data_IF_202158520559
#
_entry.id   IF_202158520559
#
_cell.length_a   1.000
_cell.length_b   1.000
_cell.length_c   1.000
_cell.angle_alpha   90.00
_cell.angle_beta   90.00
_cell.angle_gamma   90.00
#
_symmetry.space_group_name_H-M   'P 1'
#
loop_
_entity.id
_entity.type
_entity.pdbx_description
1 polymer ?
#
# COMPACT_ATOMS: atom_id res chain seq x y z
N UNK A 1 26.74 -11.46 -5.73
CA UNK A 1 26.84 -10.53 -6.07
C UNK A 1 27.05 -10.73 -7.42
N UNK A 2 26.33 -10.14 -8.58
CA UNK A 2 26.26 -10.82 -9.70
C UNK A 2 26.14 -8.68 -10.68
N UNK A 3 27.34 -8.04 -11.08
CA UNK A 3 27.58 -6.86 -11.83
C UNK A 3 26.08 -6.63 -12.74
N UNK A 4 26.28 -5.59 -13.25
CA UNK A 4 25.15 -5.04 -14.35
C UNK A 4 25.28 -5.61 -15.52
N UNK A 5 24.74 -6.19 -16.17
CA UNK A 5 25.02 -7.20 -17.54
C UNK A 5 25.67 -6.16 -18.72
N UNK A 6 27.19 -6.59 -19.38
CA UNK A 6 27.36 -5.84 -20.31
C UNK A 6 26.64 -5.46 -21.22
N UNK A 7 25.63 -5.97 -21.39
CA UNK A 7 24.74 -5.95 -22.72
C UNK A 7 24.18 -5.00 -23.12
N UNK A 8 23.98 -4.23 -22.02
CA UNK A 8 23.54 -2.79 -22.52
C UNK A 8 24.65 -1.31 -23.36
N UNK A 9 25.96 -1.73 -22.42
CA UNK A 9 27.10 -1.18 -23.23
C UNK A 9 27.95 -1.29 -24.77
N UNK A 10 26.61 -2.94 -24.97
CA UNK A 10 27.29 -3.18 -26.47
C UNK A 10 26.21 -2.58 -28.02
N UNK A 11 25.37 -1.93 -27.18
CA UNK A 11 23.81 -1.03 -27.90
C UNK A 11 24.21 -0.12 -28.79
N UNK A 12 23.69 -0.11 -30.44
CA UNK A 12 24.45 1.00 -31.07
C UNK A 12 24.48 2.48 -30.64
N UNK A 13 23.35 2.59 -29.56
CA UNK A 13 23.10 4.21 -29.09
C UNK A 13 24.15 4.12 -28.03
N UNK A 14 24.72 3.38 -27.25
CA UNK A 14 25.65 4.10 -26.67
C UNK A 14 27.29 3.53 -27.50
N UNK A 15 27.73 3.48 -28.35
CA UNK A 15 28.51 3.58 -29.58
C UNK A 15 29.17 4.45 -30.23
N UNK A 16 27.63 5.40 -30.71
CA UNK A 16 27.84 7.10 -30.94
C UNK A 16 29.45 8.02 -30.65
N UNK A 17 29.91 8.22 -31.14
CA UNK A 17 31.35 9.51 -30.32
C UNK A 17 30.44 10.52 -31.40
N UNK A 18 30.80 11.28 -30.32
CA UNK A 18 30.08 12.83 -30.23
C UNK A 18 30.57 13.71 -30.42
N UNK A 19 31.61 13.38 -31.27
CA UNK A 19 32.31 14.63 -31.93
C UNK A 19 31.55 15.15 -32.99
N UNK A 20 30.89 14.86 -33.73
CA UNK A 20 29.98 15.35 -34.57
C UNK A 20 29.06 15.80 -34.49
N UNK A 21 27.75 15.83 -33.70
CA UNK A 21 26.32 16.13 -33.26
C UNK A 21 26.35 17.90 -32.65
N UNK A 22 25.45 18.06 -32.70
CA UNK A 22 25.30 19.53 -32.24
C UNK A 22 24.66 19.24 -31.17
N UNK A 23 24.53 20.50 -29.90
CA UNK A 23 24.36 20.58 -28.94
C UNK A 23 22.78 19.52 -28.38
N UNK A 24 21.77 20.44 -29.33
CA UNK A 24 20.36 19.82 -29.48
C UNK A 24 20.42 18.17 -29.60
N UNK A 25 21.13 17.51 -30.56
CA UNK A 25 21.52 16.23 -30.75
C UNK A 25 22.38 15.56 -30.03
N UNK A 26 23.13 16.03 -29.07
CA UNK A 26 23.77 15.84 -28.05
C UNK A 26 22.51 15.54 -26.88
N UNK A 27 21.76 16.57 -26.34
CA UNK A 27 20.73 16.72 -25.96
C UNK A 27 19.88 15.14 -25.36
N UNK A 28 19.49 15.42 -27.29
CA UNK A 28 18.57 13.97 -27.48
C UNK A 28 19.04 12.55 -27.44
N UNK A 29 20.30 12.48 -27.75
CA UNK A 29 21.33 11.00 -27.60
C UNK A 29 20.98 11.04 -26.30
N UNK A 30 21.53 11.65 -25.14
CA UNK A 30 21.51 11.91 -23.94
C UNK A 30 20.30 11.57 -23.47
N UNK A 31 19.14 12.09 -23.41
CA UNK A 31 17.71 11.51 -23.34
C UNK A 31 17.40 9.93 -23.51
N UNK A 32 17.74 9.52 -25.06
CA UNK A 32 17.37 8.67 -25.39
C UNK A 32 18.21 7.41 -24.60
N UNK A 33 19.62 7.77 -24.39
CA UNK A 33 20.34 7.17 -23.50
C UNK A 33 19.52 7.18 -22.24
N UNK A 34 19.29 7.76 -21.46
CA UNK A 34 18.88 7.74 -20.06
C UNK A 34 17.48 6.82 -20.26
N UNK A 35 16.67 7.13 -21.12
CA UNK A 35 15.62 6.36 -21.54
C UNK A 35 15.58 4.85 -22.28
N UNK A 36 16.25 4.50 -22.34
CA UNK A 36 16.84 3.30 -22.79
C UNK A 36 17.77 2.32 -21.20
N UNK A 37 18.47 3.07 -20.64
CA UNK A 37 18.37 2.64 -19.34
C UNK A 37 17.37 2.29 -18.30
N UNK A 38 16.57 3.61 -18.20
CA UNK A 38 15.45 3.70 -17.49
C UNK A 38 14.66 2.65 -17.96
N UNK A 39 14.06 2.27 -19.48
CA UNK A 39 13.32 1.15 -20.06
C UNK A 39 13.68 -0.07 -19.93
N UNK A 40 15.32 -0.35 -19.74
CA UNK A 40 16.29 -1.71 -19.37
C UNK A 40 16.00 -2.26 -17.75
N UNK A 41 16.00 -0.80 -17.14
CA UNK A 41 15.95 -1.24 -15.41
C UNK A 41 14.77 -1.07 -14.58
N UNK A 42 14.00 -0.18 -15.57
CA UNK A 42 12.54 -0.02 -15.28
C UNK A 42 12.13 0.61 -13.60
N UNK A 43 13.33 1.56 -12.98
CA UNK A 43 13.51 2.06 -12.01
C UNK A 43 13.73 3.79 -11.77
N UNK A 44 12.98 4.48 -11.25
CA UNK A 44 12.83 5.61 -10.23
C UNK A 44 14.46 5.84 -9.75
N UNK A 45 15.45 6.18 -10.14
CA UNK A 45 16.66 6.47 -9.45
C UNK A 45 16.80 7.52 -8.54
N UNK A 46 15.94 7.84 -7.66
CA UNK A 46 16.08 8.68 -6.42
C UNK A 46 16.66 8.32 -5.45
N UNK A 47 16.45 7.01 -4.57
CA UNK A 47 17.40 7.24 -3.37
C UNK A 47 18.62 6.63 -3.54
N UNK A 48 19.51 7.09 -2.31
CA UNK A 48 20.47 6.85 -2.35
C UNK A 48 20.61 6.07 -0.83
N UNK A 49 22.25 5.43 -0.54
CA UNK A 49 22.39 5.01 0.84
C UNK A 49 22.30 5.88 1.90
N UNK A 50 22.83 7.12 1.80
CA UNK A 50 22.88 8.21 2.74
C UNK A 50 21.18 8.97 3.14
N UNK A 51 20.71 8.99 1.81
CA UNK A 51 19.55 9.80 1.42
C UNK A 51 18.58 9.00 0.77
N UNK A 52 17.02 8.51 1.92
CA UNK A 52 16.06 8.11 1.42
C UNK A 52 14.60 9.21 1.65
N UNK A 53 14.84 9.96 2.64
CA UNK A 53 13.29 11.15 2.94
C UNK A 53 13.79 12.29 2.83
N UNK A 54 15.35 12.38 1.96
CA UNK A 54 15.76 14.21 1.94
C UNK A 54 16.14 14.08 0.58
N UNK A 55 15.37 14.06 -0.42
CA UNK A 55 15.95 13.97 -1.89
C UNK A 55 16.33 15.53 -1.72
N UNK A 56 16.36 16.14 -1.22
CA UNK A 56 16.71 17.87 -1.44
C UNK A 56 18.51 17.91 -1.31
N UNK A 57 18.98 16.92 -0.27
CA UNK A 57 20.14 16.35 -0.24
C UNK A 57 20.97 15.42 -0.56
N UNK A 58 20.66 14.80 -1.53
CA UNK A 58 21.14 14.16 -2.42
C UNK A 58 22.59 14.38 -3.36
N UNK A 59 23.44 13.56 -3.18
CA UNK A 59 25.17 13.82 -3.00
C UNK A 59 25.16 13.53 -4.60
N UNK A 60 24.67 12.58 -5.53
CA UNK A 60 24.48 12.42 -6.60
C UNK A 60 24.15 13.93 -6.82
N UNK A 61 25.52 13.94 -8.29
CA UNK A 61 25.48 15.29 -8.74
C UNK A 61 25.77 14.82 -10.28
N UNK A 62 24.69 15.99 -11.39
CA UNK A 62 25.50 15.54 -12.47
C UNK A 62 25.33 16.65 -13.28
N UNK A 63 27.08 17.12 -13.88
CA UNK A 63 27.29 18.39 -13.80
C UNK A 63 27.49 18.27 -15.82
N UNK A 64 26.68 19.45 -16.56
CA UNK A 64 27.00 19.56 -17.60
C UNK A 64 28.67 19.43 -18.50
N UNK A 65 29.16 18.93 -19.40
CA UNK A 65 30.30 19.68 -19.63
C UNK A 65 30.39 20.49 -20.72
N UNK A 66 31.47 21.18 -21.15
CA UNK A 66 31.80 21.72 -22.95
C UNK A 66 31.54 21.21 -23.96
N UNK A 67 31.21 19.48 -23.67
CA UNK A 67 31.05 18.93 -24.81
C UNK A 67 29.65 18.98 -24.89
N UNK A 68 28.51 19.16 -24.20
CA UNK A 68 27.82 18.86 -24.14
C UNK A 68 27.16 17.72 -23.68
N UNK A 69 27.92 16.68 -22.78
CA UNK A 69 27.62 15.48 -22.64
C UNK A 69 27.36 15.79 -20.40
N UNK A 70 26.62 15.02 -20.03
CA UNK A 70 27.09 14.94 -18.37
C UNK A 70 27.58 13.95 -17.84
N UNK A 71 28.56 14.79 -16.72
CA UNK A 71 29.35 13.84 -15.87
C UNK A 71 28.43 13.81 -14.71
N UNK A 72 28.01 12.18 -14.20
CA UNK A 72 27.04 11.80 -13.52
C UNK A 72 28.18 11.51 -12.60
N UNK A 73 28.61 11.67 -11.16
CA UNK A 73 29.34 11.24 -10.23
C UNK A 73 28.53 11.14 -8.77
N UNK A 74 29.06 9.90 -8.69
CA UNK A 74 28.60 9.47 -6.89
C UNK A 74 30.16 9.72 -6.00
N UNK A 75 29.91 10.97 -5.07
CA UNK A 75 31.25 11.24 -4.29
C UNK A 75 31.58 10.27 -3.58
N UNK A 76 30.74 9.42 -3.00
CA UNK A 76 31.33 8.58 -1.69
C UNK A 76 30.41 7.35 -1.88
N UNK A 77 30.18 6.69 -0.95
CA UNK A 77 28.98 5.36 -0.63
C UNK A 77 28.27 5.70 0.09
N UNK A 78 28.12 6.71 0.60
CA UNK A 78 26.27 6.99 0.91
C UNK A 78 25.78 7.56 -0.37
N UNK A 79 26.58 8.23 -1.21
CA UNK A 79 25.64 8.91 -2.30
C UNK A 79 25.04 7.80 -3.38
N UNK A 80 25.67 6.46 -3.08
CA UNK A 80 25.37 5.43 -3.61
C UNK A 80 23.64 5.18 -4.02
N UNK A 81 23.38 5.15 -5.58
CA UNK A 81 22.02 4.37 -5.43
C UNK A 81 21.48 3.01 -4.92
N UNK A 82 20.54 3.40 -3.87
CA UNK A 82 20.29 2.38 -3.37
C UNK A 82 18.47 2.31 -3.45
N UNK A 83 18.17 1.69 -4.74
CA UNK A 83 16.36 1.45 -4.24
C UNK A 83 16.23 -0.35 -3.47
N UNK A 84 15.49 -0.42 -2.82
CA UNK A 84 14.78 -1.68 -2.56
C UNK A 84 14.72 -2.65 -3.95
N UNK A 85 15.09 -3.33 -4.37
CA UNK A 85 15.21 -4.10 -5.92
C UNK A 85 14.05 -4.18 -6.16
N UNK A 86 13.49 -3.58 -7.43
CA UNK A 86 12.36 -4.03 -8.25
C UNK A 86 12.89 -5.21 -9.22
N UNK A 87 14.41 -5.20 -9.16
CA UNK A 87 15.05 -5.94 -10.76
C UNK A 87 15.02 -7.55 -10.62
N UNK A 88 14.85 -7.91 -12.14
CA UNK A 88 15.12 -9.55 -11.82
C UNK A 88 16.16 -10.30 -11.41
N UNK A 89 16.28 -10.95 -10.41
CA UNK A 89 17.21 -12.02 -9.90
C UNK A 89 16.65 -13.38 -10.20
N UNK A 90 17.61 -14.19 -10.40
CA UNK A 90 17.38 -15.66 -10.98
C UNK A 90 17.07 -16.24 -9.46
N UNK A 91 16.20 -17.29 -9.29
CA UNK A 91 15.62 -17.62 -7.98
C UNK A 91 14.92 -16.81 -6.79
N UNK A 92 14.90 -15.92 -7.23
CA UNK A 92 14.19 -15.12 -6.13
C UNK A 92 12.67 -14.54 -6.94
N UNK A 93 11.67 -15.33 -6.54
CA UNK A 93 10.61 -14.77 -7.15
C UNK A 93 10.17 -13.25 -6.60
N UNK A 94 9.17 -12.58 -7.06
CA UNK A 94 8.83 -11.19 -7.57
C UNK A 94 7.71 -10.65 -7.55
N UNK A 95 7.28 -9.25 -7.21
CA UNK A 95 5.89 -8.69 -7.35
C UNK A 95 6.41 -6.99 -7.35
N UNK A 96 5.44 -6.45 -8.47
CA UNK A 96 6.00 -4.81 -8.43
C UNK A 96 4.61 -4.27 -8.65
N UNK A 97 4.45 -2.87 -8.13
CA UNK A 97 3.61 -2.31 -8.26
C UNK A 97 3.07 -1.36 -9.99
N UNK A 98 2.61 -1.44 -9.77
CA UNK A 98 2.09 -0.46 -11.64
C UNK A 98 0.96 0.37 -11.32
N UNK A 99 1.36 2.00 -11.22
CA UNK A 99 -0.33 2.97 -11.58
C UNK A 99 -0.51 2.40 -13.21
N UNK A 100 -1.71 1.95 -13.15
CA UNK A 100 -2.02 1.97 -15.03
C UNK A 100 -3.22 2.05 -14.99
N UNK A 101 -3.88 2.76 -15.65
CA UNK A 101 -5.40 2.90 -16.83
C UNK A 101 -5.81 1.58 -16.59
N UNK A 102 -6.59 1.10 -16.39
CA UNK A 102 -7.46 -0.14 -16.12
C UNK A 102 -8.46 0.03 -17.48
N UNK A 103 -7.88 -0.96 -18.39
CA UNK A 103 -8.98 -1.18 -19.62
C UNK A 103 -9.51 -2.06 -19.72
N UNK A 104 -11.00 -2.62 -20.19
CA UNK A 104 -11.47 -3.69 -19.68
C UNK A 104 -12.48 -3.70 -20.72
N UNK A 105 -11.90 -4.71 -21.83
CA UNK A 105 -12.74 -5.11 -23.17
C UNK A 105 -12.89 -3.56 -24.09
N UNK A 106 -12.08 -2.78 -23.93
CA UNK A 106 -11.95 -1.58 -24.37
C UNK A 106 -12.46 -0.20 -23.53
N UNK A 107 -13.15 -0.64 -22.85
CA UNK A 107 -13.62 0.46 -21.80
C UNK A 107 -12.74 1.32 -20.77
N UNK A 108 -12.15 2.07 -20.96
CA UNK A 108 -11.54 2.96 -19.84
C UNK A 108 -12.00 3.03 -18.32
N UNK A 109 -11.01 2.46 -17.30
CA UNK A 109 -11.78 2.22 -16.15
C UNK A 109 -10.90 3.31 -15.05
N UNK A 110 -9.92 4.61 -15.79
CA UNK A 110 -9.23 5.07 -14.99
C UNK A 110 -7.99 4.51 -14.27
N UNK A 111 -6.68 5.41 -13.90
CA UNK A 111 -5.59 4.58 -13.36
C UNK A 111 -6.08 3.99 -11.58
N UNK A 112 -5.53 2.95 -11.80
CA UNK A 112 -6.29 2.31 -10.78
C UNK A 112 -4.11 1.72 -10.11
N UNK A 113 -4.34 1.81 -8.50
CA UNK A 113 -3.51 0.55 -7.93
C UNK A 113 -3.99 -0.77 -8.56
N UNK A 114 -3.37 -1.23 -9.16
CA UNK A 114 -3.63 -2.57 -9.85
C UNK A 114 -3.25 -3.63 -8.77
N UNK A 115 -4.52 -4.42 -8.24
CA UNK A 115 -4.17 -6.20 -8.08
C UNK A 115 -3.53 -6.61 -6.63
N UNK A 116 -3.51 -6.40 -5.48
CA UNK A 116 -2.96 -6.76 -4.89
C UNK A 116 -4.21 -7.22 -3.61
N UNK A 117 -4.41 -6.11 -3.30
CA UNK A 117 -5.76 -5.92 -2.10
C UNK A 117 -6.65 -7.38 -2.40
N UNK A 118 -7.19 -7.46 -4.02
CA UNK A 118 -8.44 -8.04 -3.63
C UNK A 118 -8.07 -9.57 -3.77
N UNK A 119 -6.76 -9.92 -4.48
CA UNK A 119 -6.17 -10.97 -4.74
C UNK A 119 -6.64 -12.26 -3.22
N UNK A 120 -5.64 -11.53 -2.69
CA UNK A 120 -5.26 -11.74 -1.22
C UNK A 120 -6.77 -11.66 -0.25
N UNK A 121 -7.23 -11.09 -0.78
CA UNK A 121 -9.19 -11.15 0.49
C UNK A 121 -9.43 -12.16 -0.29
N UNK A 122 -9.50 -12.25 -1.56
CA UNK A 122 -10.23 -13.84 -1.94
C UNK A 122 -9.65 -15.02 -2.12
N UNK A 123 -8.33 -14.92 -2.21
CA UNK A 123 -7.52 -16.81 -1.74
C UNK A 123 -8.06 -16.49 -0.66
N UNK A 124 -7.24 -16.27 0.42
CA UNK A 124 -7.51 -16.37 1.94
C UNK A 124 -9.41 -16.52 2.06
N UNK A 125 -9.74 -16.06 1.67
CA UNK A 125 -11.39 -16.10 1.89
C UNK A 125 -12.15 -17.29 1.26
N UNK A 126 -11.52 -17.55 -0.12
CA UNK A 126 -12.17 -19.10 -0.70
C UNK A 126 -11.46 -20.52 -0.21
N UNK A 127 -10.21 -19.85 0.40
CA UNK A 127 -9.42 -20.39 1.30
C UNK A 127 -10.55 -21.25 2.30
N UNK A 128 -10.62 -19.74 3.36
CA UNK A 128 -11.61 -20.22 4.85
C UNK A 128 -12.56 -21.01 4.25
N UNK A 129 -13.38 -20.35 3.42
CA UNK A 129 -14.48 -21.56 2.96
C UNK A 129 -14.42 -23.29 2.47
N UNK A 130 -13.57 -23.63 2.57
CA UNK A 130 -13.22 -25.03 2.36
C UNK A 130 -12.66 -25.27 3.45
N UNK A 131 -11.65 -24.75 4.01
CA UNK A 131 -10.32 -25.24 5.09
C UNK A 131 -11.27 -25.78 6.32
N UNK A 132 -11.56 -27.16 6.46
CA UNK A 132 -11.97 -27.71 7.47
C UNK A 132 -11.04 -27.73 8.32
N UNK A 133 -11.82 -27.95 9.86
CA UNK A 133 -11.28 -28.02 11.50
C UNK A 133 -12.00 -28.94 12.05
N UNK A 134 -11.38 -29.91 12.85
CA UNK A 134 -11.67 -30.56 13.65
C UNK A 134 -11.97 -30.18 14.87
N UNK A 135 -13.12 -30.05 15.44
CA UNK A 135 -13.17 -29.84 17.36
C UNK A 135 -13.34 -31.19 17.46
N UNK A 136 -13.20 -31.72 18.99
CA UNK A 136 -13.29 -32.94 19.59
C UNK A 136 -14.45 -33.36 19.40
N UNK A 137 -14.23 -34.61 19.23
CA UNK A 137 -15.77 -35.00 19.03
C UNK A 137 -17.09 -34.43 18.00
N UNK A 138 -16.69 -33.63 17.30
CA UNK A 138 -17.43 -32.91 16.28
C UNK A 138 -17.38 -33.33 14.81
N UNK A 139 -18.62 -33.25 13.43
CA UNK A 139 -17.82 -32.97 12.77
C UNK A 139 -16.97 -31.50 12.33
N UNK A 140 -16.54 -31.74 11.34
CA UNK A 140 -15.57 -30.64 10.84
C UNK A 140 -16.44 -29.74 10.46
N UNK A 141 -15.98 -28.26 10.82
CA UNK A 141 -17.02 -26.91 10.10
C UNK A 141 -15.74 -26.03 9.33
N UNK A 142 -16.26 -25.44 8.22
CA UNK A 142 -14.91 -24.45 8.02
C UNK A 142 -14.26 -24.03 8.61
N UNK A 143 -12.91 -23.44 8.82
CA UNK A 143 -12.45 -22.62 9.69
C UNK A 143 -13.07 -21.05 10.10
N UNK A 144 -13.47 -20.49 8.47
CA UNK A 144 -14.34 -19.58 8.65
C UNK A 144 -15.83 -19.28 9.52
N UNK A 145 -15.66 -20.25 10.03
CA UNK A 145 -16.95 -20.07 11.24
C UNK A 145 -16.74 -19.62 12.35
N UNK A 146 -15.47 -19.71 12.65
CA UNK A 146 -14.83 -18.95 14.03
C UNK A 146 -14.33 -17.06 13.40
N UNK A 147 -14.82 -16.38 14.30
CA UNK A 147 -14.72 -14.82 14.49
C UNK A 147 -13.89 -14.35 14.08
N UNK A 148 -12.73 -15.20 14.84
CA UNK A 148 -11.22 -14.40 14.42
C UNK A 148 -10.66 -14.67 13.20
N UNK A 149 -10.99 -15.49 12.39
CA UNK A 149 -11.02 -15.97 10.64
C UNK A 149 -11.97 -15.17 10.14
N UNK A 150 -13.28 -14.50 10.58
CA UNK A 150 -13.88 -13.85 9.67
C UNK A 150 -13.35 -12.14 9.91
N UNK A 151 -13.20 -11.64 10.69
CA UNK A 151 -12.51 -10.27 11.20
C UNK A 151 -11.68 -9.77 9.82
N UNK A 152 -10.54 -10.52 9.55
CA UNK A 152 -9.90 -9.95 8.85
C UNK A 152 -10.18 -9.74 7.28
N UNK A 153 -10.92 -10.80 6.86
CA UNK A 153 -11.76 -11.38 5.51
C UNK A 153 -12.62 -9.76 4.91
N UNK A 154 -13.95 -9.77 5.96
CA UNK A 154 -14.62 -8.91 6.35
C UNK A 154 -14.60 -7.55 6.17
N UNK A 155 -13.51 -6.65 7.03
CA UNK A 155 -13.18 -5.87 7.31
C UNK A 155 -12.60 -5.07 6.35
N UNK A 156 -11.86 -6.43 4.98
CA UNK A 156 -10.71 -6.08 3.84
C UNK A 156 -11.87 -6.02 2.99
N UNK A 157 -13.45 -6.30 2.77
CA UNK A 157 -13.95 -6.24 1.91
C UNK A 157 -14.25 -5.11 1.84
N UNK A 158 -14.88 -4.52 3.05
CA UNK A 158 -15.62 -3.16 3.50
C UNK A 158 -14.63 -2.07 2.68
N UNK A 159 -12.92 -2.38 2.91
CA UNK A 159 -12.49 -1.36 2.50
C UNK A 159 -12.05 -1.25 1.15
N UNK A 160 -12.07 -2.58 0.80
CA UNK A 160 -12.06 -2.46 -0.81
C UNK A 160 -13.25 -1.65 -1.73
N UNK A 161 -14.97 -2.00 -0.85
CA UNK A 161 -15.87 -1.56 -1.24
C UNK A 161 -15.38 -0.01 -0.97
N UNK A 162 -15.37 0.76 -0.08
CA UNK A 162 -14.86 2.14 0.39
C UNK A 162 -13.43 2.84 -0.63
N UNK A 163 -12.55 1.75 -0.64
CA UNK A 163 -11.52 2.46 -1.55
C UNK A 163 -11.34 2.69 -3.02
N UNK A 164 -12.45 2.24 -3.50
CA UNK A 164 -12.63 2.21 -5.20
C UNK A 164 -13.29 3.28 -5.27
N UNK A 165 -14.35 4.20 -5.15
CA UNK A 165 -15.16 5.39 -5.02
C UNK A 165 -14.34 6.29 -4.46
N UNK A 166 -13.47 6.19 -3.19
CA UNK A 166 -12.22 7.04 -2.90
C UNK A 166 -10.99 7.13 -3.64
N UNK A 167 -11.08 6.53 -4.62
CA UNK A 167 -9.96 6.68 -5.54
C UNK A 167 -10.08 7.25 -6.75
N UNK A 168 -11.87 7.16 -6.74
CA UNK A 168 -12.49 7.91 -8.21
C UNK A 168 -12.21 9.03 -7.73
N UNK A 169 -13.41 9.68 -6.36
CA UNK A 169 -13.21 10.97 -6.11
C UNK A 169 -11.49 12.15 -5.59
N UNK A 170 -11.03 11.09 -5.27
CA UNK A 170 -9.45 11.74 -5.08
C UNK A 170 -8.76 12.04 -6.79
N UNK A 171 -8.99 10.89 -7.66
CA UNK A 171 -9.01 11.48 -9.17
C UNK A 171 -9.43 12.87 -9.57
N UNK A 172 -10.47 12.66 -9.35
CA UNK A 172 -11.19 13.97 -9.65
C UNK A 172 -10.76 14.85 -9.17
N UNK A 173 -11.16 15.45 -7.43
CA UNK A 173 -10.50 16.26 -6.84
C UNK A 173 -9.19 16.81 -7.58
N UNK A 174 -8.51 15.37 -7.21
CA UNK A 174 -6.76 15.94 -7.96
C UNK A 174 -7.03 17.17 -9.62
N UNK A 175 -7.45 16.09 -10.53
CA UNK A 175 -7.93 17.41 -11.49
C UNK A 175 -8.42 18.44 -11.04
N UNK A 176 -9.24 18.80 -10.87
CA UNK A 176 -9.89 20.05 -10.82
C UNK A 176 -8.98 20.85 -9.25
N UNK A 177 -7.87 20.60 -8.99
CA UNK A 177 -7.47 21.22 -7.98
C UNK A 177 -5.75 21.69 -8.85
N UNK A 178 -5.73 21.79 -10.19
CA UNK A 178 -4.63 21.86 -11.04
C UNK A 178 -3.44 22.93 -10.67
N UNK A 179 -4.12 24.15 -10.23
CA UNK A 179 -3.82 24.90 -10.06
C UNK A 179 -3.14 25.52 -8.76
N UNK A 180 -3.22 24.50 -7.70
CA UNK A 180 -2.96 24.30 -6.57
C UNK A 180 -1.83 23.06 -5.84
N UNK A 181 -0.41 22.96 -7.26
CA UNK A 181 0.25 21.66 -6.25
C UNK A 181 0.46 21.39 -4.75
N UNK A 182 0.07 22.40 -3.95
CA UNK A 182 -0.10 21.58 -2.08
C UNK A 182 -1.24 20.87 -2.21
N UNK A 183 -2.33 21.23 -2.30
CA UNK A 183 -3.37 21.09 -2.51
C UNK A 183 -3.91 19.40 -3.47
N UNK A 184 -3.56 19.24 -4.38
CA UNK A 184 -2.81 17.89 -4.73
C UNK A 184 -1.84 17.18 -3.98
N UNK A 185 -0.83 17.64 -3.72
CA UNK A 185 -0.34 16.54 -2.62
C UNK A 185 -0.82 16.24 -1.76
N UNK A 186 -1.56 17.15 -1.14
CA UNK A 186 -2.80 16.82 0.12
C UNK A 186 -3.60 15.86 0.30
N UNK A 187 -4.81 15.92 -1.56
CA UNK A 187 -5.53 14.93 -2.39
C UNK A 187 -5.06 13.19 -1.60
N UNK A 188 -3.79 13.66 -2.95
CA UNK A 188 -2.91 12.17 -2.76
C UNK A 188 -2.24 11.52 -1.68
N UNK A 189 -1.48 12.05 -0.92
CA UNK A 189 -1.18 11.62 -0.09
C UNK A 189 -2.20 11.04 1.19
N UNK A 190 -3.46 11.82 1.54
CA UNK A 190 -3.90 11.56 2.68
C UNK A 190 -4.64 10.18 1.89
N UNK A 191 -4.76 10.19 0.52
CA UNK A 191 -5.22 8.95 -0.07
C UNK A 191 -4.43 7.68 0.13
N UNK A 192 -3.38 7.98 0.15
CA UNK A 192 -1.91 6.89 -0.05
C UNK A 192 -1.62 6.47 1.45
N UNK A 193 -1.94 7.59 2.71
CA UNK A 193 -1.82 7.20 4.09
C UNK A 193 -3.16 6.21 4.55
N UNK A 194 -3.91 5.95 4.15
CA UNK A 194 -5.02 5.52 4.46
C UNK A 194 -4.96 4.24 3.97
N UNK A 195 -5.05 3.94 2.41
CA UNK A 195 -4.44 2.95 2.15
C UNK A 195 -3.24 2.34 2.46
N UNK A 196 -2.07 2.39 2.59
CA UNK A 196 -0.74 2.03 3.78
C UNK A 196 -1.48 1.67 5.16
N UNK A 197 -1.85 2.59 5.75
CA UNK A 197 -2.57 1.97 7.05
C UNK A 197 -3.64 0.77 7.26
N UNK A 198 -4.42 0.62 6.18
CA UNK A 198 -5.20 -0.13 6.06
C UNK A 198 -4.81 -1.58 5.89
N UNK A 199 -3.78 -1.61 4.86
CA UNK A 199 -3.64 -2.61 3.62
C UNK A 199 -2.18 -3.38 5.03
N UNK A 200 -1.20 -2.87 5.31
CA UNK A 200 -0.14 -3.85 6.55
C UNK A 200 -0.51 -4.48 7.21
N UNK A 201 -1.60 -3.54 8.46
CA UNK A 201 -1.72 -4.95 9.32
C UNK A 201 -2.80 -6.21 8.73
N UNK A 202 -3.18 -5.75 7.98
CA UNK A 202 -4.45 -6.61 7.30
C UNK A 202 -3.62 -7.77 6.09
N UNK A 203 -2.78 -7.77 5.40
CA UNK A 203 -1.79 -8.52 4.54
C UNK A 203 -1.26 -8.90 5.57
N UNK A 204 -0.49 -8.64 6.97
CA UNK A 204 -0.30 -9.40 7.79
C UNK A 204 -1.00 -10.93 8.79
N UNK A 205 -2.17 -9.93 8.96
CA UNK A 205 -3.01 -11.11 9.43
C UNK A 205 -4.03 -11.65 8.36
N UNK A 206 -3.94 -11.83 7.23
CA UNK A 206 -3.99 -12.73 5.93
C UNK A 206 -3.19 -13.59 5.79
N UNK A 207 -1.87 -13.45 6.11
CA UNK A 207 -1.28 -14.19 5.96
C UNK A 207 -1.21 -15.35 7.11
N UNK A 208 -1.09 -15.03 8.24
CA UNK A 208 -1.03 -15.55 9.75
C UNK A 208 -2.61 -16.65 9.57
N UNK A 209 -3.26 -16.29 9.25
CA UNK A 209 -4.53 -16.79 9.05
C UNK A 209 -4.79 -17.87 8.17
N UNK A 210 -3.94 -17.88 6.69
CA UNK A 210 -4.13 -19.04 6.31
C UNK A 210 -2.93 -20.13 6.99
N UNK A 211 -2.01 -19.68 8.16
CA UNK A 211 -0.97 -20.31 8.66
C UNK A 211 -0.13 -21.04 7.76
N UNK A 212 0.94 -21.99 7.57
CA UNK A 212 1.87 -21.58 6.30
C UNK A 212 2.15 -21.89 5.08
N UNK A 213 -0.03 -21.79 4.80
CA UNK A 213 -0.29 -21.54 3.17
C UNK A 213 0.21 -19.73 2.94
N UNK A 214 -0.55 -19.41 3.98
CA UNK A 214 -0.15 -17.83 3.75
C UNK A 214 1.03 -17.47 3.86
N UNK A 215 2.05 -18.15 3.85
CA UNK A 215 3.79 -17.74 3.71
C UNK A 215 4.44 -18.45 2.34
N UNK A 216 3.71 -19.17 1.75
CA UNK A 216 3.82 -19.76 0.44
C UNK A 216 4.17 -18.65 -0.39
N UNK A 217 4.87 -18.42 -1.22
CA UNK A 217 4.75 -17.36 -2.07
C UNK A 217 4.12 -17.26 -3.49
N UNK A 218 3.44 -19.30 -4.07
CA UNK A 218 2.85 -19.75 -5.03
C UNK A 218 1.11 -19.33 -4.53
N UNK A 219 0.96 -19.03 -3.48
CA UNK A 219 -0.59 -18.54 -2.94
C UNK A 219 -0.29 -16.99 -2.60
N UNK A 220 0.70 -15.82 -3.19
CA UNK A 220 0.51 -14.94 -3.24
C UNK A 220 0.38 -13.45 -2.24
N UNK A 221 -0.09 -14.20 -0.98
CA UNK A 221 -0.92 -13.08 0.33
C UNK A 221 0.78 -12.64 0.71
N UNK A 222 2.14 -13.48 0.97
CA UNK A 222 3.31 -12.98 1.52
C UNK A 222 4.23 -12.01 0.87
N UNK A 223 3.92 -11.84 -0.54
CA UNK A 223 4.28 -11.45 -1.92
C UNK A 223 3.69 -9.71 -1.44
N UNK A 224 1.94 -9.69 -1.60
CA UNK A 224 1.45 -8.90 -1.48
C UNK A 224 1.83 -8.40 -0.26
N UNK A 225 2.04 -8.31 1.15
CA UNK A 225 3.00 -7.50 2.27
C UNK A 225 3.94 -6.86 2.01
N UNK A 226 4.79 -7.42 1.56
CA UNK A 226 6.09 -6.95 1.06
C UNK A 226 6.29 -5.83 -0.44
N UNK A 227 5.15 -5.64 -0.86
CA UNK A 227 4.78 -4.83 -1.90
C UNK A 227 4.08 -3.30 -1.52
N UNK A 228 3.47 -3.96 0.04
CA UNK A 228 2.46 -2.79 0.73
C UNK A 228 3.56 -2.19 1.61
N UNK A 229 4.95 -2.74 2.50
CA UNK A 229 6.32 -1.82 2.98
C UNK A 229 6.91 -0.72 2.14
N UNK A 230 6.87 -1.73 0.57
CA UNK A 230 7.65 -0.29 -0.41
C UNK A 230 6.86 0.56 -0.73
N UNK A 231 5.19 0.53 -1.24
CA UNK A 231 4.37 1.23 -1.18
C UNK A 231 4.55 2.77 -0.43
N UNK A 232 4.16 2.28 1.20
CA UNK A 232 4.94 3.09 2.44
C UNK A 232 5.21 3.98 2.18
N UNK A 233 6.73 3.96 1.89
CA UNK A 233 8.44 4.53 1.50
C UNK A 233 8.21 5.41 0.33
N UNK A 234 8.08 4.22 -1.02
CA UNK A 234 8.66 4.89 -2.27
C UNK A 234 7.30 6.35 -2.62
N UNK A 235 7.52 7.57 -3.20
CA UNK A 235 7.19 8.27 -3.40
C UNK A 235 6.47 9.35 -2.17
N UNK A 236 7.18 9.13 -1.56
CA UNK A 236 6.93 10.22 0.02
C UNK A 236 6.68 9.17 0.91
N UNK A 237 7.57 9.12 1.76
CA UNK A 237 7.15 8.18 3.15
C UNK A 237 6.06 8.93 3.86
N UNK A 238 5.39 8.06 4.68
CA UNK A 238 4.11 7.96 5.08
C UNK A 238 4.32 9.00 6.68
N UNK A 239 5.51 8.78 7.27
CA UNK A 239 5.64 9.62 8.46
C UNK A 239 6.19 11.21 7.98
N UNK A 240 7.30 10.93 7.02
CA UNK A 240 8.02 12.31 6.65
C UNK A 240 6.80 13.01 5.93
N UNK A 241 5.99 12.99 5.11
CA UNK A 241 5.31 13.52 4.98
C UNK A 241 4.09 13.85 5.29
N UNK A 242 3.63 12.97 6.25
CA UNK A 242 2.56 13.47 6.98
C UNK A 242 3.10 14.27 8.13
N UNK A 243 4.23 14.62 8.24
CA UNK A 243 4.94 15.41 8.87
C UNK A 243 4.68 16.84 8.40
N UNK A 244 5.13 16.89 6.96
CA UNK A 244 5.18 17.77 6.24
C UNK A 244 3.61 18.24 5.83
N UNK A 245 2.97 17.90 5.79
CA UNK A 245 1.19 17.84 5.25
C UNK A 245 0.88 18.39 6.72
N UNK A 246 0.73 17.99 7.57
CA UNK A 246 -0.14 17.76 9.09
C UNK A 246 0.78 19.62 9.44
N UNK A 247 1.63 19.47 9.33
CA UNK A 247 2.39 20.46 10.03
C UNK A 247 2.20 22.33 8.90
N UNK A 248 2.05 21.87 8.09
CA UNK A 248 1.14 22.93 6.90
C UNK A 248 -0.08 23.50 7.48
N UNK A 249 -0.56 22.58 7.73
CA UNK A 249 -2.75 22.22 7.82
C UNK A 249 -2.46 23.00 9.27
N UNK A 250 -1.82 22.74 10.81
CA UNK A 250 -1.87 22.87 11.66
C UNK A 250 -1.17 24.61 11.46
N UNK A 251 -0.24 24.80 10.78
CA UNK A 251 -0.17 26.30 10.34
C UNK A 251 -0.90 27.03 9.70
N UNK A 252 -2.16 26.22 9.11
CA UNK A 252 -3.67 27.29 8.26
C UNK A 252 -2.81 28.12 7.22
N UNK A 253 -1.75 27.22 6.78
CA UNK A 253 -1.44 27.57 5.29
C UNK A 253 -1.81 27.19 4.09
N UNK A 254 -2.55 26.12 4.06
CA UNK A 254 -3.55 25.28 3.35
C UNK A 254 -4.39 24.92 4.32
N UNK A 255 -5.42 24.62 3.28
CA UNK A 255 -6.72 23.89 4.27
C UNK A 255 -7.22 22.60 3.35
N UNK A 256 -7.27 21.26 3.75
CA UNK A 256 -7.61 20.63 2.95
C UNK A 256 -9.29 20.58 2.68
N UNK A 257 -9.46 19.82 1.78
CA UNK A 257 -10.93 19.56 0.90
C UNK A 257 -12.21 19.37 2.28
N UNK A 258 -13.26 20.20 2.22
CA UNK A 258 -14.07 20.46 3.49
C UNK A 258 -14.71 19.24 3.72
N UNK A 259 -15.76 18.88 5.29
CA UNK A 259 -16.39 17.73 5.15
C UNK A 259 -17.65 18.36 4.18
N UNK A 260 -17.90 16.75 3.25
CA UNK A 260 -19.54 17.19 3.00
C UNK A 260 -20.51 16.75 4.28
N UNK A 261 -20.08 15.94 5.18
CA UNK A 261 -21.25 15.79 6.41
C UNK A 261 -20.52 15.90 7.94
N UNK A 262 -20.06 17.45 7.81
CA UNK A 262 -19.32 17.82 9.30
C UNK A 262 -19.76 17.32 10.53
N UNK A 263 -21.23 16.94 10.30
CA UNK A 263 -21.91 15.87 11.88
C UNK A 263 -21.44 14.43 12.01
N UNK A 264 -21.29 13.59 10.64
CA UNK A 264 -20.35 12.52 10.66
C UNK A 264 -19.21 12.15 11.96
N UNK A 265 -19.31 10.68 12.50
CA UNK A 265 -18.20 10.94 13.64
C UNK A 265 -17.11 11.04 12.93
N UNK A 266 -16.75 10.45 11.89
CA UNK A 266 -15.43 10.68 11.07
C UNK A 266 -14.93 12.10 10.98
N UNK A 267 -15.60 12.73 10.60
CA UNK A 267 -15.69 14.46 10.48
C UNK A 267 -14.99 15.26 11.79
N UNK A 268 -16.08 14.50 12.62
CA UNK A 268 -16.10 15.19 13.94
C UNK A 268 -14.30 15.05 14.21
N UNK A 269 -14.02 13.73 14.52
CA UNK A 269 -12.52 13.01 14.66
C UNK A 269 -11.76 13.86 14.07
N UNK A 270 -11.74 14.49 12.92
CA UNK A 270 -10.80 15.05 11.79
C UNK A 270 -10.41 16.01 12.52
N UNK A 271 -11.69 16.67 12.78
CA UNK A 271 -11.94 18.27 13.50
C UNK A 271 -11.40 18.11 15.03
N UNK A 272 -11.25 17.09 16.01
CA UNK A 272 -10.85 16.76 16.94
C UNK A 272 -9.75 16.98 17.27
N UNK A 273 -8.92 15.92 16.33
CA UNK A 273 -7.48 15.97 16.31
C UNK A 273 -6.93 17.68 15.56
N UNK A 274 -7.27 17.86 15.16
CA UNK A 274 -7.14 19.43 14.50
C UNK A 274 -7.07 20.36 15.69
N UNK A 275 -8.08 20.58 16.05
CA UNK A 275 -8.55 21.57 17.47
C UNK A 275 -7.59 20.91 18.53
N UNK A 276 -7.06 19.86 19.10
CA UNK A 276 -6.41 19.89 20.65
C UNK A 276 -4.78 19.48 20.00
N UNK A 277 -4.63 19.47 18.55
CA UNK A 277 -3.33 19.90 17.99
C UNK A 277 -2.84 21.26 17.80
N UNK A 278 -3.92 22.24 17.66
CA UNK A 278 -3.80 23.36 17.64
C UNK A 278 -3.64 23.87 18.69
N UNK A 279 -4.75 23.92 19.75
CA UNK A 279 -4.65 24.23 21.22
C UNK A 279 -3.25 23.65 22.14
N UNK A 280 -2.20 22.82 21.65
CA UNK A 280 -0.92 22.65 22.06
C UNK A 280 -0.36 23.19 20.95
N UNK A 281 -0.15 23.39 20.30
CA UNK A 281 0.80 24.37 19.43
C UNK A 281 0.81 26.06 19.91
N UNK A 282 -0.87 26.52 20.41
CA UNK A 282 -0.89 27.83 20.49
C UNK A 282 -0.24 28.28 21.91
N UNK A 283 0.08 26.77 23.17
CA UNK A 283 1.04 27.19 24.22
C UNK A 283 2.21 26.74 24.31
N UNK A 284 2.43 26.36 22.76
CA UNK A 284 4.40 26.49 22.63
C UNK A 284 5.03 27.92 22.43
N UNK A 285 5.74 28.05 23.35
CA UNK A 285 6.63 29.51 23.45
C UNK A 285 6.79 30.00 22.23
N UNK A 286 7.71 29.09 21.50
CA UNK A 286 8.66 28.82 19.92
C UNK A 286 7.70 28.70 19.06
N UNK A 287 6.39 28.54 18.76
CA UNK A 287 5.74 27.88 17.74
C UNK A 287 6.53 26.42 17.19
N UNK A 288 6.25 26.16 15.98
CA UNK A 288 6.80 25.30 15.32
C UNK A 288 8.38 24.85 15.00
N UNK A 289 8.99 25.68 15.53
CA UNK A 289 10.13 25.78 15.60
C UNK A 289 11.01 25.08 17.14
N UNK A 290 10.39 25.20 18.03
CA UNK A 290 10.79 24.71 19.49
C UNK A 290 10.98 23.33 19.33
N UNK A 291 11.66 22.86 20.21
CA UNK A 291 11.96 21.04 20.38
C UNK A 291 10.33 20.76 20.87
N UNK A 292 9.72 21.51 21.93
CA UNK A 292 8.87 20.80 22.42
C UNK A 292 7.47 20.37 21.12
N UNK A 293 7.50 20.87 19.86
CA UNK A 293 7.03 21.10 18.68
C UNK A 293 7.33 19.44 17.92
N UNK A 294 8.37 19.65 18.22
CA UNK A 294 9.17 18.00 17.75
C UNK A 294 8.63 16.96 18.46
N UNK A 295 8.40 17.32 19.90
CA UNK A 295 8.03 16.05 20.95
C UNK A 295 6.44 15.76 21.06
N UNK A 296 5.33 16.92 20.98
CA UNK A 296 4.15 16.86 21.10
C UNK A 296 3.50 17.11 19.68
N UNK A 297 3.58 17.26 18.92
CA UNK A 297 3.17 17.89 17.35
C UNK A 297 3.40 16.94 16.35
N UNK A 298 4.72 16.68 16.19
CA UNK A 298 5.02 15.83 15.28
C UNK A 298 4.71 14.23 15.18
N UNK A 299 4.69 13.96 16.69
CA UNK A 299 4.10 12.27 16.32
C UNK A 299 2.73 12.39 16.43
N UNK A 300 1.67 13.34 16.10
CA UNK A 300 0.27 13.34 15.85
C UNK A 300 0.12 13.31 14.61
N UNK A 301 1.00 14.20 13.45
CA UNK A 301 0.67 14.35 12.06
C UNK A 301 0.22 13.39 11.61
N UNK A 302 0.59 11.79 11.38
CA UNK A 302 0.44 10.73 10.78
C UNK A 302 -1.38 10.63 10.99
N UNK A 303 -1.73 10.74 12.16
CA UNK A 303 -2.67 10.79 12.51
C UNK A 303 -3.91 11.76 12.18
N UNK A 304 -3.59 12.89 11.79
CA UNK A 304 -4.44 13.99 11.30
C UNK A 304 -4.14 13.82 9.86
N UNK A 305 -3.64 13.36 8.97
CA UNK A 305 -3.58 13.26 7.74
C UNK A 305 -4.49 12.04 7.47
N UNK A 306 -4.29 10.91 8.27
CA UNK A 306 -5.33 9.76 8.29
C UNK A 306 -6.65 9.92 8.63
N UNK A 307 -7.00 10.89 9.15
CA UNK A 307 -8.35 11.32 9.93
C UNK A 307 -9.02 12.04 8.52
N UNK A 308 -8.47 13.01 8.09
CA UNK A 308 -8.85 13.50 6.41
C UNK A 308 -8.85 12.23 5.95
N UNK A 309 -8.12 11.66 5.47
CA UNK A 309 -8.31 10.56 4.60
C UNK A 309 -8.97 9.72 4.67
N UNK A 310 -9.15 8.99 6.48
CA UNK A 310 -10.71 8.24 6.58
C UNK A 310 -12.24 8.51 5.88
N UNK A 311 -12.19 9.97 6.55
CA UNK A 311 -13.54 11.57 6.64
C UNK A 311 -13.59 11.07 4.97
N UNK A 312 -12.74 11.37 4.08
CA UNK A 312 -13.09 11.55 2.72
C UNK A 312 -13.44 10.24 2.12
N UNK A 313 -12.51 9.47 2.13
CA UNK A 313 -12.98 7.60 2.34
C UNK A 313 -14.55 7.50 1.93
N UNK A 314 -14.89 7.60 3.58
CA UNK A 314 -16.37 7.44 3.95
C UNK A 314 -17.56 8.30 3.10
N UNK A 315 -17.27 9.85 3.03
CA UNK A 315 -18.23 10.41 1.96
C UNK A 315 -18.08 10.25 0.70
N UNK A 316 -16.82 9.73 -0.10
CA UNK A 316 -17.30 9.55 -1.24
C UNK A 316 -18.00 8.04 -1.23
N UNK A 317 -17.44 6.99 -0.74
CA UNK A 317 -18.33 6.17 -0.31
C UNK A 317 -19.84 5.92 -0.21
N UNK A 318 -20.17 6.76 0.91
CA UNK A 318 -21.74 7.36 1.10
C UNK A 318 -21.85 7.65 -0.24
N UNK A 319 -21.78 8.60 -0.54
CA UNK A 319 -22.34 9.75 -2.39
C UNK A 319 -22.03 8.39 -3.44
N UNK A 320 -21.37 7.57 -3.34
CA UNK A 320 -21.35 6.45 -4.58
C UNK A 320 -22.06 5.33 -4.30
N UNK A 321 -22.97 5.67 -2.86
CA UNK A 321 -24.02 4.29 -2.87
C UNK A 321 -23.44 3.18 -2.75
N UNK A 322 -22.25 2.97 -2.11
CA UNK A 322 -21.67 1.80 -1.78
C UNK A 322 -22.95 1.02 -0.67
N UNK A 323 -23.06 -0.24 -0.41
CA UNK A 323 -23.74 -1.48 0.30
C UNK A 323 -23.61 -0.92 2.14
N UNK A 324 -24.63 -0.59 2.56
CA UNK A 324 -24.79 -0.09 3.70
C UNK A 324 -24.03 -0.85 4.77
N UNK A 325 -24.14 -2.13 4.82
CA UNK A 325 -23.94 -2.57 5.94
C UNK A 325 -21.56 -2.57 5.62
N UNK A 326 -21.59 -2.68 4.66
CA UNK A 326 -19.90 -2.93 3.78
C UNK A 326 -19.38 -1.13 4.18
N UNK A 327 -20.54 -0.11 4.37
CA UNK A 327 -20.01 1.32 4.69
C UNK A 327 -19.89 1.35 6.14
N UNK A 328 -20.83 0.65 6.71
CA UNK A 328 -21.28 0.62 8.00
C UNK A 328 -19.90 0.17 9.06
N UNK A 329 -19.09 -1.30 8.68
CA UNK A 329 -17.84 -1.94 8.70
C UNK A 329 -17.13 -1.01 8.48
N UNK A 330 -16.84 -0.35 7.77
CA UNK A 330 -15.70 0.62 7.49
C UNK A 330 -15.90 1.41 8.21
N UNK A 331 -16.79 2.43 8.66
CA UNK A 331 -16.89 3.41 9.60
C UNK A 331 -16.77 3.12 11.12
N UNK A 332 -17.25 1.56 11.12
CA UNK A 332 -16.83 0.82 12.84
C UNK A 332 -15.09 1.13 13.15
N UNK A 333 -14.41 0.26 11.51
CA UNK A 333 -13.06 -0.12 11.60
C UNK A 333 -12.36 1.54 11.45
N UNK A 334 -12.80 2.68 11.29
CA UNK A 334 -12.76 3.71 11.26
C UNK A 334 -11.75 4.33 13.08
N UNK A 335 -13.43 3.93 13.57
CA UNK A 335 -13.53 4.47 14.71
C UNK A 335 -12.74 2.89 15.70
N UNK A 336 -12.13 2.05 15.48
CA UNK A 336 -11.54 1.02 15.92
C UNK A 336 -10.17 1.70 15.95
N UNK A 337 -9.66 2.47 14.96
CA UNK A 337 -8.47 2.87 14.60
C UNK A 337 -8.27 4.01 16.23
N UNK A 338 -8.72 4.56 16.65
CA UNK A 338 -8.94 5.64 17.61
C UNK A 338 -9.86 5.37 18.39
N UNK A 339 -10.32 4.44 19.10
CA UNK A 339 -11.05 4.22 19.69
C UNK A 339 -11.13 5.17 21.42
N UNK A 340 -10.30 5.61 22.03
CA UNK A 340 -9.80 6.34 22.60
C UNK A 340 -10.39 7.71 22.48
N UNK A 341 -10.15 8.61 21.22
CA UNK A 341 -10.94 9.71 21.20
C UNK A 341 -12.50 9.35 21.10
N UNK A 342 -13.06 8.77 20.33
CA UNK A 342 -14.22 8.61 20.47
C UNK A 342 -14.97 8.27 21.55
N UNK A 343 -14.44 7.67 22.46
CA UNK A 343 -15.47 7.25 23.91
C UNK A 343 -15.13 7.99 24.39
N UNK A 344 -14.24 9.45 24.45
CA UNK A 344 -13.89 10.28 25.19
C UNK A 344 -14.85 11.60 24.55
N UNK A 345 -15.13 11.39 23.65
CA UNK A 345 -15.44 13.06 22.77
C UNK A 345 -17.06 12.54 22.21
N UNK A 346 -17.69 11.54 22.32
CA UNK A 346 -18.84 10.99 21.66
C UNK A 346 -19.62 10.35 22.91
N UNK A 347 -20.93 9.75 22.45
CA UNK A 347 -21.60 9.05 23.49
C UNK A 347 -21.76 7.34 22.89
N UNK A 348 -20.01 7.12 22.32
CA UNK A 348 -20.23 5.27 21.99
C UNK A 348 -19.30 4.92 23.09
N UNK A 349 -19.45 3.53 23.85
CA UNK A 349 -19.03 2.68 24.01
C UNK A 349 -18.29 1.91 24.00
N UNK A 350 -17.32 0.89 24.43
CA UNK A 350 -16.58 0.05 23.74
C UNK A 350 -17.62 -0.94 23.79
N UNK A 351 -18.24 -1.28 24.74
CA UNK A 351 -19.31 -2.55 24.26
C UNK A 351 -19.98 -2.06 23.41
N UNK A 352 -20.68 -0.86 23.13
CA UNK A 352 -21.22 -0.63 21.83
C UNK A 352 -20.83 -1.24 20.30
N UNK A 353 -19.12 -0.70 20.75
CA UNK A 353 -18.53 -0.54 19.31
C UNK A 353 -18.24 -2.65 18.96
N UNK A 354 -18.19 -3.13 20.31
CA UNK A 354 -17.54 -4.36 19.78
C UNK A 354 -19.13 -5.26 19.65
N UNK A 355 -20.20 -5.01 20.16
CA UNK A 355 -21.57 -5.44 19.69
C UNK A 355 -22.19 -4.97 18.17
N UNK A 356 -21.88 -3.73 17.70
CA UNK A 356 -22.06 -3.38 16.72
C UNK A 356 -20.87 -4.20 15.31
N UNK A 357 -19.42 -3.55 15.61
CA UNK A 357 -18.90 -4.91 14.79
C UNK A 357 -20.10 -6.65 14.60
N UNK A 358 -19.67 -7.09 15.68
CA UNK A 358 -20.11 -8.58 15.49
C UNK A 358 -21.08 -8.84 15.64
N UNK A 359 -22.66 -8.03 14.91
CA UNK A 359 -23.97 -7.64 13.89
C UNK A 359 -23.78 -7.56 12.46
N UNK A 360 -22.48 -6.33 12.49
CA UNK A 360 -22.33 -6.50 11.29
C UNK A 360 -21.87 -7.32 10.59
N UNK A 361 -21.20 -8.15 11.10
CA UNK A 361 -20.27 -9.63 10.79
C UNK A 361 -21.22 -10.61 10.48
N UNK A 362 -22.03 -10.84 11.45
CA UNK A 362 -23.35 -11.68 11.24
C UNK A 362 -24.23 -11.44 9.70
N UNK A 363 -24.36 -9.94 9.40
CA UNK A 363 -25.18 -10.03 8.48
C UNK A 363 -24.62 -10.00 7.20
N UNK A 364 -22.60 -9.76 7.00
CA UNK A 364 -22.02 -10.14 6.23
C UNK A 364 -21.72 -11.27 5.82
N UNK A 365 -21.30 -12.42 6.57
CA UNK A 365 -20.55 -14.03 6.89
C UNK A 365 -21.78 -14.25 6.00
N UNK A 366 -23.18 -14.57 5.86
CA UNK A 366 -23.96 -15.30 4.53
C UNK A 366 -23.81 -14.81 3.02
N UNK A 367 -23.00 -13.94 3.42
CA UNK A 367 -22.99 -13.11 1.79
C UNK A 367 -21.45 -13.18 1.60
N UNK A 368 -20.66 -13.93 2.49
CA UNK A 368 -19.02 -13.27 2.16
C UNK A 368 -18.71 -13.99 0.79
N UNK A 369 -19.47 -15.27 0.16
CA UNK A 369 -18.61 -15.66 -1.14
C UNK A 369 -19.28 -15.39 -2.28
N UNK A 370 -20.41 -14.34 -2.30
CA UNK A 370 -20.75 -13.33 -3.53
C UNK A 370 -19.99 -12.30 -3.57
N UNK A 371 -20.23 -11.83 -1.93
CA UNK A 371 -18.73 -10.35 -1.78
C UNK A 371 -17.57 -10.90 -2.54
N UNK A 372 -16.54 -11.67 -2.06
CA UNK A 372 -15.81 -12.36 -2.43
C UNK A 372 -15.51 -12.36 -4.08
N UNK A 373 -16.79 -12.77 -4.83
CA UNK A 373 -16.54 -13.13 -6.03
C UNK A 373 -17.42 -11.61 -6.54
N UNK A 374 -17.46 -10.75 -5.91
CA UNK A 374 -17.97 -9.64 -6.90
C UNK A 374 -16.62 -8.52 -6.94
N UNK A 375 -15.75 -8.91 -6.33
CA UNK A 375 -14.33 -8.18 -6.37
C UNK A 375 -14.12 -8.42 -7.77
N UNK A 376 -14.37 -9.41 -8.46
CA UNK A 376 -13.58 -9.83 -9.93
C UNK A 376 -12.04 -10.32 -9.40
N UNK A 377 -11.62 -10.18 -8.30
CA UNK A 377 -10.45 -11.17 -8.52
C UNK A 377 -9.94 -12.10 -8.88
N UNK A 378 -11.08 -13.17 -8.94
CA UNK A 378 -10.60 -14.75 -9.20
C UNK A 378 -10.18 -14.81 -10.85
N UNK A 379 -10.57 -14.14 -11.00
CA UNK A 379 -9.79 -14.20 -13.00
C UNK A 379 -8.62 -13.78 -12.89
N UNK A 380 -7.86 -13.44 -11.70
CA UNK A 380 -6.46 -12.91 -11.61
C UNK A 380 -5.54 -13.77 -10.86
N UNK A 381 -6.06 -15.00 -9.86
CA UNK A 381 -5.54 -15.54 -8.67
C UNK A 381 -5.39 -16.87 -9.44
N UNK A 382 -4.23 -17.18 -9.35
CA UNK A 382 -3.34 -18.70 -9.75
C UNK A 382 -3.11 -19.33 -8.53
N UNK A 383 -2.92 -18.99 -7.25
CA UNK A 383 -3.04 -19.64 -6.19
C UNK A 383 -3.73 -20.95 -6.41
N UNK A 384 -2.90 -21.95 -6.09
CA UNK A 384 -2.76 -23.21 -6.15
C UNK A 384 -4.61 -23.43 -4.70
N UNK A 385 -4.24 -23.24 -3.50
CA UNK A 385 -5.51 -23.30 -2.52
C UNK A 385 -6.42 -22.70 -2.90
N UNK A 386 -6.97 -22.19 -3.96
CA UNK A 386 -8.16 -21.93 -4.18
C UNK A 386 -9.00 -22.75 -3.99
N UNK A 387 -8.45 -24.12 -5.23
CA UNK A 387 -9.77 -24.89 -5.15
C UNK A 387 -8.80 -26.17 -4.68
N UNK A 388 -9.58 -27.50 -5.01
CA UNK A 388 -9.33 -28.76 -4.85
C UNK A 388 -8.48 -29.39 -5.28
N UNK A 389 -9.23 -29.19 -7.03
CA UNK A 389 -8.27 -29.55 -8.55
C UNK A 389 -7.13 -28.60 -8.52
N UNK A 390 -7.07 -27.53 -7.99
CA UNK A 390 -5.84 -26.76 -8.25
C UNK A 390 -4.78 -27.14 -7.29
N UNK A 391 -5.18 -27.52 -6.04
CA UNK A 391 -4.20 -27.64 -5.33
C UNK A 391 -3.79 -29.58 -5.60
N UNK A 392 -4.41 -30.34 -6.21
CA UNK A 392 -4.04 -31.78 -6.11
C UNK A 392 -3.55 -31.57 -7.28
N UNK A 393 -3.37 -30.74 -8.74
CA UNK A 393 -2.45 -30.89 -9.20
C UNK A 393 -1.22 -30.02 -8.98
N UNK A 394 -1.25 -29.62 -8.15
CA UNK A 394 -0.13 -28.77 -7.62
C UNK A 394 1.02 -29.79 -6.83
N UNK A 395 0.82 -30.58 -6.01
CA UNK A 395 1.06 -31.36 -4.77
C UNK A 395 1.38 -32.68 -5.93
N UNK A 396 0.98 -33.01 -6.75
CA UNK A 396 1.81 -33.82 -7.85
C UNK A 396 2.51 -33.40 -9.09
N UNK A 397 2.80 -32.05 -8.73
CA UNK A 397 4.05 -31.29 -9.40
C UNK A 397 5.13 -31.16 -8.25
N UNK A 398 5.06 -31.96 -7.10
CA UNK A 398 5.94 -31.49 -5.79
C UNK A 398 7.05 -32.52 -5.68
N UNK A 399 8.10 -32.77 -5.76
CA UNK A 399 9.42 -33.54 -5.60
C UNK A 399 9.39 -34.62 -4.55
N UNK A 400 9.17 -35.89 -4.34
CA UNK A 400 8.74 -36.41 -3.16
C UNK A 400 10.09 -37.05 -2.82
N UNK A 401 11.16 -36.89 -1.63
CA UNK A 401 11.93 -37.90 -1.69
C UNK A 401 11.87 -39.55 -1.45
N UNK A 402 11.97 -40.38 -2.24
CA UNK A 402 12.13 -41.65 -2.06
C UNK A 402 12.82 -42.17 -0.58
N UNK A 403 12.40 -43.36 -0.22
CA UNK A 403 13.12 -43.68 1.30
C UNK A 403 14.38 -44.46 0.96
N UNK A 404 15.22 -43.51 1.53
CA UNK A 404 16.54 -44.15 0.82
C UNK A 404 16.63 -45.55 2.01
N UNK A 405 16.58 -46.72 1.55
CA UNK A 405 16.85 -47.84 2.43
C UNK A 405 17.63 -47.72 2.97
N UNK A 406 17.48 -48.23 4.18
CA UNK A 406 18.61 -47.78 5.75
C UNK A 406 19.04 -49.10 5.54
N UNK A 407 20.25 -49.45 4.84
CA UNK A 407 21.33 -50.09 4.93
C UNK A 407 21.65 -49.71 6.66
N UNK A 408 22.16 -50.53 6.85
CA UNK A 408 22.46 -50.68 8.60
C UNK A 408 23.95 -49.66 8.89
N UNK A 409 23.72 -48.09 8.28
CA UNK A 409 25.00 -47.64 9.20
C UNK A 409 24.59 -46.11 9.80
N UNK A 410 23.95 -46.69 11.22
CA UNK A 410 23.69 -45.47 11.73
C UNK A 410 25.21 -44.98 12.75
N UNK A 411 26.10 -43.88 11.55
CA UNK A 411 27.06 -43.05 12.00
C UNK A 411 27.02 -41.35 11.15
N UNK A 412 25.75 -40.75 11.93
CA UNK A 412 26.01 -39.32 11.52
C UNK A 412 24.74 -38.61 11.12
N UNK A 413 24.24 -38.12 12.30
CA UNK A 413 24.00 -36.75 13.14
C UNK A 413 22.97 -37.09 14.25
#
# INVERSE_FOLDING_TARGET
MSSPTPKLLKADLFKSSSENLTDDERIDLSNQRAYAVAKAYSELMLTEVGHGLDSRNLETTATLLPNGDFDIHTPNSNAAKFTPPSWPRKGFPRVALAFARLLVSGDDWGVKPSIVWLNDVFVAGKYKLRRQITRQNSKPVPIISLRTQQLPILHALAQIAVFEPFAQDSIQQFKRSNDIPVIQQIISFTFKAVLCQASQPRFHALSERCGAQGLSEYNQIIGSQLETCMISIAEGDISAMSIKIGTELLLNRYQPPAPMNPTCLLAQHEKGLFDESRSILKGLKGGHRHAEFNSLILPRCPALVEAIGHRRAYEAAAKAGVDSDLLALYEIHAVLLDPSWYIQHTDLTREYLFQKEARLLDTLLPRLDTLLDSTGAGLYCTAPILSLASWDAFVDRLETLEAVGMSEDKARL
#
